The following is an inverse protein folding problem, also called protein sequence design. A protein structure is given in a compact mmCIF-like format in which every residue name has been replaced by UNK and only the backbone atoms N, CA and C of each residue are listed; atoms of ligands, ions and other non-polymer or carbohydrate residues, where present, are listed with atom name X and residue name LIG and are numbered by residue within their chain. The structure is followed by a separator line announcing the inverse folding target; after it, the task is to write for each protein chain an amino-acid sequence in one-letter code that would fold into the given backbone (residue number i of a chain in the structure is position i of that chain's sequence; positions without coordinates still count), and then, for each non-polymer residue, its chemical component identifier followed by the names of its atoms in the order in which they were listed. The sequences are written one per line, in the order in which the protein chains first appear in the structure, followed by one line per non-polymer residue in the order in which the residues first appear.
data_IF_814767853192
#
_entry.id   IF_814767853192
#
_cell.length_a   1.000
_cell.length_b   1.000
_cell.length_c   1.000
_cell.angle_alpha   90.00
_cell.angle_beta   90.00
_cell.angle_gamma   90.00
#
_symmetry.space_group_name_H-M   'P 1'
#
loop_
_entity.id
_entity.type
_entity.pdbx_description
1 polymer ?
#
# COMPACT_ATOMS: atom_id res chain seq x y z
N UNK A 1 -6.75 10.08 22.75
CA UNK A 1 -4.92 11.13 23.06
C UNK A 1 -4.21 10.10 24.29
N UNK A 2 -2.90 10.26 24.01
CA UNK A 2 -1.84 9.94 25.12
C UNK A 2 -0.68 11.14 24.93
N UNK A 3 -0.71 10.90 26.30
CA UNK A 3 0.52 11.69 26.74
C UNK A 3 2.30 10.80 26.35
N UNK A 4 2.93 11.28 25.72
CA UNK A 4 4.32 10.41 25.08
C UNK A 4 5.24 11.38 26.07
N UNK A 5 5.51 11.33 26.99
CA UNK A 5 6.66 12.43 28.31
C UNK A 5 7.75 11.86 27.67
N UNK A 6 8.41 11.11 26.67
CA UNK A 6 9.99 11.01 26.51
C UNK A 6 10.06 12.12 25.34
N UNK A 7 9.25 12.49 23.97
CA UNK A 7 9.44 13.30 23.02
C UNK A 7 8.35 14.47 23.94
N UNK A 8 8.01 15.21 24.89
CA UNK A 8 6.74 15.33 25.43
C UNK A 8 5.76 16.37 24.26
N UNK A 9 5.08 15.06 23.94
CA UNK A 9 4.03 15.50 22.68
C UNK A 9 2.51 14.52 23.13
N UNK A 10 1.42 15.51 22.79
CA UNK A 10 0.54 14.67 23.05
C UNK A 10 -0.27 14.14 21.47
N UNK A 11 0.27 12.79 21.65
CA UNK A 11 -0.51 12.13 20.54
C UNK A 11 -2.10 11.35 20.42
N UNK A 12 -2.78 12.07 19.19
CA UNK A 12 -3.79 11.31 18.87
C UNK A 12 -5.29 12.74 19.07
N UNK A 13 -6.55 12.21 18.88
CA UNK A 13 -7.28 10.87 18.33
C UNK A 13 -6.41 11.19 17.15
N UNK A 14 -6.38 9.63 16.44
CA UNK A 14 -6.15 9.46 15.06
C UNK A 14 -7.44 8.34 15.33
N UNK A 15 -7.84 7.95 13.69
CA UNK A 15 -8.85 7.41 13.16
C UNK A 15 -8.10 6.16 12.91
N UNK A 16 -7.29 6.32 11.91
CA UNK A 16 -6.39 4.96 11.54
C UNK A 16 -5.52 5.56 11.45
N UNK A 17 -4.09 4.15 11.22
CA UNK A 17 -2.63 4.43 10.33
C UNK A 17 -2.53 3.38 9.19
N UNK A 18 -1.90 4.35 8.49
CA UNK A 18 -1.58 3.70 6.89
C UNK A 18 -0.26 2.77 7.36
N UNK A 19 -0.10 2.06 7.23
CA UNK A 19 0.99 1.13 7.09
C UNK A 19 1.62 0.46 5.69
N UNK A 20 2.58 0.64 5.51
CA UNK A 20 3.15 -0.43 3.99
C UNK A 20 4.00 -1.24 4.86
N UNK A 21 4.31 -2.64 3.79
CA UNK A 21 5.16 -3.33 4.65
C UNK A 21 5.98 -4.11 3.40
N UNK A 22 7.54 -3.97 3.05
CA UNK A 22 8.09 -4.76 2.16
C UNK A 22 8.03 -6.38 2.84
N UNK A 23 7.71 -7.16 1.61
CA UNK A 23 8.46 -8.40 1.56
C UNK A 23 9.32 -8.96 0.63
N UNK A 24 9.97 -9.97 0.63
CA UNK A 24 10.74 -10.37 -0.30
C UNK A 24 9.52 -11.65 -0.97
N UNK A 25 10.13 -11.33 -1.96
CA UNK A 25 9.40 -12.30 -3.30
C UNK A 25 9.65 -13.88 -3.49
N UNK A 26 11.01 -13.99 -3.37
CA UNK A 26 11.78 -14.96 -3.26
C UNK A 26 12.09 -15.77 -1.62
N UNK A 27 12.46 -14.78 -0.89
CA UNK A 27 13.01 -15.06 0.38
C UNK A 27 12.24 -14.43 1.10
N UNK A 28 11.88 -15.79 2.38
CA UNK A 28 11.14 -15.51 3.83
C UNK A 28 11.43 -14.00 3.79
N UNK A 29 10.82 -12.98 4.23
CA UNK A 29 11.16 -11.86 4.90
C UNK A 29 10.15 -10.75 4.73
N UNK A 30 10.06 -10.26 5.94
CA UNK A 30 9.13 -8.68 5.63
C UNK A 30 9.43 -7.69 6.82
N UNK A 31 9.17 -6.49 6.52
CA UNK A 31 9.49 -5.33 7.52
C UNK A 31 8.21 -4.27 7.48
N UNK A 32 8.03 -3.47 8.02
CA UNK A 32 7.13 -2.09 8.07
C UNK A 32 8.40 -0.69 7.34
N UNK A 33 7.84 -0.36 6.18
CA UNK A 33 9.09 0.96 6.04
C UNK A 33 8.06 2.03 5.50
N UNK A 34 6.79 1.76 5.74
CA UNK A 34 6.25 3.33 5.89
C UNK A 34 5.12 3.26 7.06
N UNK A 35 5.01 3.83 7.98
CA UNK A 35 3.83 4.26 8.47
C UNK A 35 3.34 5.89 8.72
N UNK A 36 2.27 6.35 8.85
CA UNK A 36 1.68 7.41 8.73
C UNK A 36 0.50 7.22 9.45
N UNK A 37 -0.43 8.65 10.94
CA UNK A 37 -1.65 8.46 10.96
C UNK A 37 -2.47 9.40 10.39
N UNK A 38 -3.86 8.97 9.85
CA UNK A 38 -4.86 9.57 9.09
C UNK A 38 -4.18 10.01 7.83
N UNK A 39 -3.38 9.33 7.44
CA UNK A 39 -3.23 9.26 6.12
C UNK A 39 -3.34 8.42 4.88
N UNK A 40 -3.77 9.11 3.92
CA UNK A 40 -4.34 8.13 2.69
C UNK A 40 -3.06 7.80 1.65
N UNK A 41 -2.61 6.79 0.84
CA UNK A 41 -1.45 6.32 0.16
C UNK A 41 -1.55 6.79 -1.43
N UNK A 42 -0.93 7.86 -1.35
CA UNK A 42 -0.69 8.47 -2.34
C UNK A 42 0.00 8.40 -3.58
N UNK A 43 -0.19 8.83 -4.43
CA UNK A 43 0.64 7.99 -5.98
C UNK A 43 2.37 8.92 -5.57
N UNK A 44 2.40 9.97 -4.69
CA UNK A 44 4.05 10.56 -4.83
C UNK A 44 4.56 9.88 -3.21
N UNK A 45 3.62 9.31 -2.37
CA UNK A 45 4.11 8.84 -1.30
C UNK A 45 4.25 7.14 -1.50
N UNK A 46 3.47 6.73 -2.61
CA UNK A 46 3.69 5.42 -2.95
C UNK A 46 5.38 5.42 -4.06
N UNK A 47 5.44 6.17 -4.79
CA UNK A 47 6.50 6.59 -5.68
C UNK A 47 7.96 6.70 -4.82
N UNK A 48 8.05 7.82 -3.79
CA UNK A 48 8.86 7.59 -2.76
C UNK A 48 9.52 6.62 -2.14
N UNK A 49 8.53 5.69 -1.95
CA UNK A 49 8.71 4.39 -1.39
C UNK A 49 9.39 3.61 -2.35
N UNK A 50 8.90 3.40 -3.52
CA UNK A 50 9.91 2.74 -4.37
C UNK A 50 11.36 3.39 -4.83
N UNK A 51 11.01 4.62 -4.80
CA UNK A 51 12.53 5.02 -5.49
C UNK A 51 13.65 4.79 -4.10
N UNK A 52 12.99 5.08 -3.22
CA UNK A 52 14.31 4.72 -1.88
C UNK A 52 14.36 3.32 -1.83
N UNK A 53 13.17 2.01 -1.69
CA UNK A 53 13.47 0.65 -2.10
C UNK A 53 14.41 0.42 -2.83
N UNK A 54 14.75 1.48 -4.26
CA UNK A 54 15.66 0.73 -5.50
C UNK A 54 17.10 1.64 -4.80
N UNK A 55 16.83 3.12 -3.76
CA UNK A 55 18.47 3.23 -3.33
C UNK A 55 18.88 2.55 -2.41
N UNK A 56 18.20 1.28 -1.63
CA UNK A 56 18.90 0.42 -0.61
C UNK A 56 19.55 -0.75 -2.01
N UNK A 57 18.48 -1.00 -2.59
CA UNK A 57 18.98 -2.02 -3.59
C UNK A 57 17.89 -3.02 -3.47
N UNK A 58 17.25 -2.90 -3.45
CA UNK A 58 15.62 -3.75 -3.52
C UNK A 58 14.91 -3.06 -5.16
N UNK A 59 14.44 -4.38 -5.60
CA UNK A 59 13.69 -4.57 -7.14
C UNK A 59 12.47 -3.97 -6.35
N UNK A 60 11.28 -3.16 -6.98
CA UNK A 60 9.96 -3.66 -6.47
C UNK A 60 9.18 -3.84 -7.96
N UNK A 61 8.78 -5.00 -7.85
CA UNK A 61 8.20 -5.70 -8.74
C UNK A 61 6.49 -5.58 -8.58
N UNK A 62 5.68 -5.47 -7.23
CA UNK A 62 4.65 -5.89 -7.39
C UNK A 62 4.10 -5.04 -5.89
N UNK A 63 2.88 -4.42 -6.35
CA UNK A 63 2.14 -3.59 -5.30
C UNK A 63 0.63 -4.80 -4.83
N UNK A 64 0.61 -4.97 -3.62
CA UNK A 64 -1.27 -5.53 -3.15
C UNK A 64 -1.52 -4.28 -2.13
N UNK A 65 -3.31 -4.19 -2.62
CA UNK A 65 -3.34 -3.44 -1.79
C UNK A 65 -5.52 -3.95 -1.49
N UNK A 66 -5.54 -3.63 -0.65
CA UNK A 66 -7.42 -4.12 -0.42
C UNK A 66 -7.85 -2.70 -1.37
N UNK A 67 -9.60 -3.23 -1.59
CA UNK A 67 -10.18 -2.47 -2.41
C UNK A 67 -10.80 -1.70 -1.68
N UNK A 68 -10.56 -0.86 -0.71
CA UNK A 68 -11.30 0.23 0.00
C UNK A 68 -11.15 1.44 -1.02
N UNK A 69 -12.04 2.54 -0.71
CA UNK A 69 -12.11 3.66 -1.54
C UNK A 69 -10.97 4.82 -1.69
N UNK A 70 -10.20 4.81 -0.73
CA UNK A 70 -8.61 5.35 -0.99
C UNK A 70 -7.50 4.75 -1.56
N UNK A 71 -7.39 3.32 -1.42
CA UNK A 71 -6.85 2.31 -2.72
C UNK A 71 -7.32 2.09 -4.02
N UNK A 72 -8.31 2.47 -4.19
CA UNK A 72 -9.52 2.77 -5.62
C UNK A 72 -8.87 4.00 -6.67
N UNK A 73 -8.79 4.79 -5.53
CA UNK A 73 -7.93 6.74 -5.62
C UNK A 73 -6.88 6.33 -6.20
N UNK A 74 -5.94 5.86 -5.35
CA UNK A 74 -4.91 5.44 -5.93
C UNK A 74 -4.74 5.00 -6.99
N UNK A 75 -5.43 3.72 -7.14
CA UNK A 75 -5.78 2.57 -8.79
C UNK A 75 -5.87 3.96 -10.23
N UNK A 76 -6.96 4.57 -9.44
CA UNK A 76 -7.10 5.54 -10.69
C UNK A 76 -6.05 6.66 -11.06
N UNK A 77 -5.47 7.09 -9.77
CA UNK A 77 -4.25 8.05 -10.37
C UNK A 77 -2.75 7.79 -10.63
N UNK A 78 -2.97 5.85 -10.60
CA UNK A 78 -1.96 5.41 -11.30
C UNK A 78 -2.35 4.59 -12.93
N UNK A 79 -3.31 5.34 -13.08
CA UNK A 79 -4.10 4.47 -14.55
C UNK A 79 -4.50 3.34 -14.27
N UNK A 80 -4.26 2.58 -13.53
CA UNK A 80 -4.42 0.86 -13.33
C UNK A 80 -5.76 0.88 -13.85
N UNK A 81 -5.85 -0.22 -15.04
CA UNK A 81 -7.22 -0.48 -15.74
C UNK A 81 -6.97 -2.52 -15.50
N UNK A 82 -8.32 -3.22 -15.91
CA UNK A 82 -7.89 -4.22 -16.18
C UNK A 82 -7.04 -4.92 -17.34
N UNK A 83 -7.13 -3.97 -18.29
CA UNK A 83 -6.21 -4.35 -19.15
C UNK A 83 -4.75 -3.82 -19.25
N UNK A 84 -4.74 -2.77 -18.40
CA UNK A 84 -2.74 -2.66 -17.80
C UNK A 84 -3.34 -2.22 -16.57
N UNK A 85 -2.94 -3.43 -15.93
CA UNK A 85 -2.74 -3.95 -14.15
C UNK A 85 -1.33 -3.61 -13.94
N UNK A 86 -0.77 -2.86 -14.43
CA UNK A 86 0.72 -2.43 -14.10
C UNK A 86 1.02 -1.01 -14.75
N UNK A 87 1.97 -0.26 -13.54
CA UNK A 87 2.56 1.32 -13.63
C UNK A 87 4.48 1.10 -13.83
N UNK A 88 4.99 2.27 -14.66
CA UNK A 88 6.56 2.07 -14.40
C UNK A 88 6.67 2.41 -13.45
N UNK A 89 8.10 2.04 -12.73
CA UNK A 89 8.90 2.18 -12.00
C UNK A 89 9.42 3.48 -12.29
N UNK A 90 9.49 4.27 -10.83
CA UNK A 90 9.83 5.82 -11.15
C UNK A 90 11.43 5.94 -11.45
N UNK A 91 12.39 4.55 -10.88
CA UNK A 91 13.80 4.87 -11.24
C UNK A 91 13.76 3.95 -12.57
N UNK A 92 13.58 2.64 -12.30
CA UNK A 92 14.17 1.37 -13.38
C UNK A 92 13.01 2.00 -14.55
N UNK A 93 12.14 2.36 -14.76
CA UNK A 93 11.15 2.17 -15.90
C UNK A 93 10.60 0.84 -16.25
N UNK A 94 10.71 -0.55 -15.07
CA UNK A 94 10.24 -1.51 -15.11
C UNK A 94 9.32 -1.49 -14.71
N UNK A 95 7.94 -2.36 -14.93
CA UNK A 95 6.66 -2.76 -14.61
C UNK A 95 6.71 -2.99 -13.49
N UNK A 96 5.84 -2.74 -12.49
CA UNK A 96 5.44 -2.36 -10.93
C UNK A 96 3.92 -3.36 -11.26
N UNK A 97 3.54 -4.54 -10.84
CA UNK A 97 2.16 -5.10 -11.18
C UNK A 97 1.30 -4.78 -9.50
N UNK A 98 -0.32 -4.41 -10.14
CA UNK A 98 -0.80 -4.65 -8.96
C UNK A 98 -1.97 -5.07 -8.73
N UNK A 99 -2.23 -5.94 -7.92
CA UNK A 99 -3.01 -6.90 -7.02
C UNK A 99 -3.85 -6.25 -5.97
N UNK A 100 -5.18 -6.86 -6.19
CA UNK A 100 -6.01 -6.80 -5.31
C UNK A 100 -5.98 -7.73 -4.02
N UNK A 101 -6.18 -7.69 -2.31
CA UNK A 101 -6.16 -8.62 -1.74
C UNK A 101 -7.30 -9.74 -2.05
N UNK A 102 -6.62 -10.70 -2.50
CA UNK A 102 -7.26 -11.99 -2.75
C UNK A 102 -8.35 -12.58 -1.61
N UNK A 103 -8.02 -13.03 -0.24
CA UNK A 103 -8.53 -13.03 1.04
C UNK A 103 -9.84 -11.93 0.91
N UNK A 104 -9.63 -10.85 0.61
CA UNK A 104 -10.65 -9.81 0.70
C UNK A 104 -11.75 -10.06 -0.30
N UNK A 105 -11.08 -10.68 -1.48
CA UNK A 105 -12.08 -10.58 -2.82
C UNK A 105 -13.25 -11.67 -2.25
N UNK A 106 -12.73 -13.10 -2.16
CA UNK A 106 -13.08 -14.39 -1.67
C UNK A 106 -14.16 -14.13 -0.69
N UNK A 107 -13.77 -12.97 0.44
CA UNK A 107 -15.20 -12.80 1.27
C UNK A 107 -15.96 -12.00 0.92
N UNK A 108 -16.29 -10.79 -0.20
CA UNK A 108 -17.12 -10.11 -0.37
C UNK A 108 -17.52 -10.78 -1.39
N UNK A 109 -17.34 -12.02 -2.33
CA UNK A 109 -17.89 -12.91 -3.06
C UNK A 109 -18.74 -13.91 -2.48
N UNK A 110 -18.59 -14.06 -1.32
CA UNK A 110 -19.32 -15.36 -0.47
C UNK A 110 -20.67 -14.05 0.46
N UNK A 111 -20.16 -12.84 0.47
CA UNK A 111 -21.16 -12.35 0.93
C UNK A 111 -21.98 -11.33 0.11
N UNK A 112 -21.71 -11.54 -0.94
CA UNK A 112 -22.71 -11.46 -2.18
C UNK A 112 -23.66 -12.61 -2.53
N UNK A 113 -23.32 -13.70 -2.12
CA UNK A 113 -23.60 -14.68 -2.59
C UNK A 113 -24.75 -15.09 -1.46
N UNK A 114 -24.34 -14.92 -0.17
CA UNK A 114 -25.38 -15.50 1.04
C UNK A 114 -26.07 -14.86 1.76
N UNK A 115 -25.74 -12.68 1.33
CA UNK A 115 -26.88 -11.77 1.71
C UNK A 115 -27.51 -11.45 0.87
N UNK A 116 -27.73 -12.44 0.05
CA UNK A 116 -28.97 -12.27 -1.10
C UNK A 116 -30.39 -12.70 -0.63
#
# INVERSE_FOLDING_TARGET
MCYDKGNEQILGPQKCVQVVMARGLIQQWKQPIFYSFDTAMTKDILMNIISNLHHVGYEVVGLVSDMGPTNIGLWKALNIKPTSPSFENPETKKRVHVFADVPHLIKLMRNHFIDK
#
